data_IF_122826529199
#
_entry.id   IF_122826529199
#
_cell.length_a   1.000
_cell.length_b   1.000
_cell.length_c   1.000
_cell.angle_alpha   90.00
_cell.angle_beta   90.00
_cell.angle_gamma   90.00
#
_symmetry.space_group_name_H-M   'P 1'
#
loop_
_entity.id
_entity.type
_entity.pdbx_description
1 polymer ?
#
# COMPACT_ATOMS: atom_id res chain seq x y z
N UNK A 1 -6.80 -22.88 8.03
CA UNK A 1 -6.69 -21.22 7.30
C UNK A 1 -7.24 -20.38 7.18
N UNK A 2 -7.23 -19.52 8.21
CA UNK A 2 -8.42 -18.36 8.20
C UNK A 2 -8.50 -17.61 6.72
N UNK A 3 -9.60 -16.79 6.27
CA UNK A 3 -9.30 -15.80 4.61
C UNK A 3 -8.35 -14.86 5.28
N UNK A 4 -7.25 -14.80 4.25
CA UNK A 4 -6.53 -13.39 4.16
C UNK A 4 -7.26 -12.27 3.51
N UNK A 5 -7.42 -11.26 4.64
CA UNK A 5 -7.86 -9.88 3.91
C UNK A 5 -6.97 -8.81 3.25
N UNK A 6 -7.18 -8.22 1.64
CA UNK A 6 -6.67 -7.64 1.50
C UNK A 6 -7.53 -6.63 0.89
N UNK A 7 -6.83 -4.92 1.42
CA UNK A 7 -7.04 -4.27 1.51
C UNK A 7 -7.51 -3.36 0.32
N UNK A 8 -8.46 -2.47 0.34
CA UNK A 8 -9.04 -1.42 -1.01
C UNK A 8 -7.70 -0.98 -1.68
N UNK A 9 -7.41 -0.81 -2.92
CA UNK A 9 -6.32 -0.69 -3.23
C UNK A 9 -5.35 -0.85 -2.91
N UNK A 10 -4.67 -2.33 -2.18
CA UNK A 10 -3.48 -2.76 -2.71
C UNK A 10 -3.09 -3.30 -3.38
N UNK A 11 -1.74 -3.30 -3.49
CA UNK A 11 -0.96 -3.79 -5.21
C UNK A 11 -0.28 -4.85 -4.73
N UNK A 12 -0.73 -6.22 -4.80
CA UNK A 12 0.49 -7.30 -4.91
C UNK A 12 0.71 -7.48 -6.23
N UNK A 13 2.35 -7.24 -6.06
CA UNK A 13 3.46 -7.56 -6.88
C UNK A 13 3.06 -9.17 -7.48
N UNK A 14 3.35 -9.40 -9.33
CA UNK A 14 3.16 -10.43 -9.68
C UNK A 14 4.63 -11.91 -9.05
N UNK A 15 4.00 -13.09 -8.66
CA UNK A 15 4.27 -14.33 -8.17
C UNK A 15 4.63 -14.09 -6.96
N UNK A 16 4.19 -12.95 -5.84
CA UNK A 16 4.13 -12.86 -4.60
C UNK A 16 2.68 -13.76 -3.84
N UNK A 17 3.16 -14.39 -2.55
CA UNK A 17 2.19 -15.24 -1.94
C UNK A 17 1.82 -14.61 -0.66
N UNK A 18 1.04 -14.15 -0.56
CA UNK A 18 0.20 -13.56 0.53
C UNK A 18 -0.14 -14.04 1.84
N UNK A 19 0.31 -14.19 2.88
CA UNK A 19 0.12 -14.77 4.29
C UNK A 19 -0.34 -14.50 5.10
N UNK A 20 -0.78 -12.82 5.33
CA UNK A 20 -1.22 -12.21 5.81
C UNK A 20 -2.09 -11.20 5.55
N UNK A 21 -2.63 -10.45 6.49
CA UNK A 21 -3.55 -8.99 5.98
C UNK A 21 -2.65 -8.19 5.69
N UNK A 22 -3.17 -7.82 4.38
CA UNK A 22 -2.99 -6.53 3.84
C UNK A 22 -3.32 -5.47 3.66
N UNK A 23 -3.16 -4.19 4.32
CA UNK A 23 -3.16 -3.34 4.62
C UNK A 23 -4.66 -2.10 3.22
N UNK A 24 -4.85 -1.63 3.53
CA UNK A 24 -5.44 -0.43 2.13
C UNK A 24 -4.50 0.40 1.46
N UNK A 25 -3.82 0.48 0.07
CA UNK A 25 -3.27 0.59 -0.28
C UNK A 25 -1.81 0.38 -0.24
N UNK A 26 -1.21 -1.09 0.36
CA UNK A 26 -0.13 -1.17 0.61
C UNK A 26 0.40 -2.05 -0.71
N UNK A 27 1.51 -2.08 -1.10
CA UNK A 27 2.31 -2.56 -1.99
C UNK A 27 3.47 -3.85 -1.35
N UNK A 28 2.79 -4.49 -1.71
CA UNK A 28 3.41 -6.10 -1.15
C UNK A 28 4.10 -7.12 -2.51
N UNK A 29 5.42 -7.56 -2.03
CA UNK A 29 5.94 -8.58 -3.20
C UNK A 29 6.79 -9.56 -2.59
N UNK A 30 7.01 -10.37 -2.93
CA UNK A 30 7.82 -12.12 -2.71
C UNK A 30 7.21 -12.47 -1.86
N UNK A 31 7.50 -14.07 -1.38
CA UNK A 31 7.31 -15.46 -0.75
C UNK A 31 7.96 -15.33 0.23
N UNK A 32 7.43 -15.20 1.31
CA UNK A 32 6.03 -14.62 2.02
C UNK A 32 5.92 -13.21 1.73
N UNK A 33 4.73 -12.64 0.94
CA UNK A 33 4.93 -11.57 0.73
C UNK A 33 4.99 -10.43 1.98
N UNK A 34 5.85 -9.03 1.69
CA UNK A 34 6.07 -7.92 2.73
C UNK A 34 6.04 -6.94 1.88
N UNK A 35 5.62 -6.13 2.70
CA UNK A 35 5.30 -4.41 2.15
C UNK A 35 6.28 -3.54 2.21
N UNK A 36 6.30 -3.37 1.25
CA UNK A 36 7.51 -2.32 0.43
C UNK A 36 7.23 -0.74 0.41
N UNK A 37 6.32 -0.69 0.39
CA UNK A 37 5.53 0.83 0.24
C UNK A 37 4.16 0.57 0.08
N UNK A 38 3.96 2.18 -0.35
CA UNK A 38 2.37 2.80 -0.65
C UNK A 38 2.02 2.71 -1.71
N UNK A 39 0.93 2.68 -2.43
CA UNK A 39 0.30 2.96 -3.65
C UNK A 39 -0.92 3.43 -3.90
N UNK A 40 -0.85 4.95 -4.68
CA UNK A 40 -2.10 5.68 -4.60
C UNK A 40 -3.20 4.77 -5.29
N UNK A 41 -4.24 5.53 -5.51
CA UNK A 41 -5.49 4.26 -6.35
C UNK A 41 -5.14 4.41 -7.77
N UNK A 42 -4.33 5.35 -8.10
CA UNK A 42 -3.62 5.00 -9.80
C UNK A 42 -3.09 3.87 -9.78
N UNK A 43 -2.71 2.85 -8.59
CA UNK A 43 -1.80 2.06 -9.19
C UNK A 43 -0.04 2.51 -9.31
N UNK A 44 -0.24 3.42 -8.77
CA UNK A 44 1.27 4.32 -9.06
C UNK A 44 1.76 4.26 -7.27
N UNK A 45 3.11 3.99 -7.24
CA UNK A 45 3.66 3.76 -6.19
C UNK A 45 3.77 5.81 -5.37
N UNK A 46 3.51 5.42 -3.80
CA UNK A 46 3.32 7.69 -3.50
C UNK A 46 4.79 7.74 -3.20
N UNK A 47 5.12 8.86 -3.36
CA UNK A 47 6.44 9.30 -3.31
C UNK A 47 6.08 10.10 -1.60
N UNK A 48 7.11 9.69 -0.89
CA UNK A 48 7.43 10.66 0.31
C UNK A 48 7.41 12.45 0.59
N UNK A 49 6.57 12.93 1.12
CA UNK A 49 7.29 14.40 0.90
C UNK A 49 7.18 14.93 2.76
N UNK A 50 7.63 13.81 3.41
CA UNK A 50 8.38 13.70 4.56
C UNK A 50 6.78 13.75 5.74
N UNK A 51 7.58 13.44 7.38
CA UNK A 51 6.34 13.49 8.64
C UNK A 51 5.23 12.46 7.61
N UNK A 52 5.65 11.23 7.08
CA UNK A 52 4.50 10.40 6.64
C UNK A 52 3.13 10.71 6.16
N UNK A 53 3.70 12.12 5.30
CA UNK A 53 2.57 12.43 3.78
C UNK A 53 3.40 11.64 2.87
N UNK A 54 2.02 10.90 1.75
CA UNK A 54 2.83 10.47 0.69
C UNK A 54 2.14 11.19 -0.51
N UNK A 55 2.14 11.66 -1.67
CA UNK A 55 2.07 11.83 -2.85
C UNK A 55 1.93 11.36 -3.76
N UNK A 56 0.45 11.02 -4.54
CA UNK A 56 0.53 10.29 -5.77
C UNK A 56 1.56 11.06 -6.91
N UNK A 57 2.02 10.54 -7.94
CA UNK A 57 2.98 11.40 -8.72
C UNK A 57 1.95 12.07 -10.29
N UNK A 58 0.92 10.74 -10.04
CA UNK A 58 0.22 10.77 -11.07
C UNK A 58 -1.08 11.31 -11.24
N UNK A 59 -1.34 11.76 -9.65
CA UNK A 59 -2.76 12.30 -9.98
C UNK A 59 -2.97 13.78 -8.77
N UNK A 60 -2.06 13.80 -8.01
CA UNK A 60 -0.99 14.93 -7.20
C UNK A 60 -2.17 14.66 -6.09
N UNK A 61 -2.20 13.47 -5.56
CA UNK A 61 -3.49 13.18 -4.64
C UNK A 61 -2.92 13.04 -3.58
N UNK A 62 -3.04 13.72 -1.73
CA UNK A 62 -2.07 13.65 -0.94
C UNK A 62 -2.30 12.42 0.07
N UNK A 63 -1.34 12.26 0.60
CA UNK A 63 -2.21 10.55 1.59
C UNK A 63 -1.12 10.88 3.14
N UNK A 64 -1.77 10.61 4.21
CA UNK A 64 -1.08 10.24 5.38
C UNK A 64 -0.93 9.03 6.11
N UNK A 65 0.18 8.47 6.62
CA UNK A 65 0.20 7.19 6.79
C UNK A 65 0.12 7.89 8.55
N UNK A 66 -1.02 7.08 9.14
CA UNK A 66 -0.98 7.60 10.91
C UNK A 66 -1.46 5.90 11.30
N UNK A 67 -0.01 5.32 12.65
CA UNK A 67 -0.10 3.83 12.87
C UNK A 67 -0.16 3.00 11.97
N UNK A 68 0.48 2.96 11.18
CA UNK A 68 0.91 1.87 10.00
C UNK A 68 -0.42 1.68 8.91
N UNK A 69 -1.27 2.34 8.70
CA UNK A 69 -2.97 2.91 8.10
C UNK A 69 -2.43 3.85 7.66
N UNK A 70 -2.68 4.06 5.69
CA UNK A 70 -2.98 5.16 4.84
C UNK A 70 -4.16 5.71 4.75
N UNK A 71 -4.47 6.95 4.78
CA UNK A 71 -5.39 7.72 4.30
C UNK A 71 -5.01 9.03 3.38
N UNK A 72 -6.22 9.33 3.02
CA UNK A 72 -6.40 9.76 2.12
C UNK A 72 -6.54 11.33 2.79
N UNK A 73 -6.02 12.45 2.39
CA UNK A 73 -6.23 13.96 2.91
C UNK A 73 -7.08 14.52 1.94
#
# INVERSE_FOLDING_TARGET
MAPVRIGRWALVAAGAVVTKDVPDHALVVGVPARRVGWVGRAGEPLVAKGEGRFVCPRTGTEYHESAGLLTEV
#
